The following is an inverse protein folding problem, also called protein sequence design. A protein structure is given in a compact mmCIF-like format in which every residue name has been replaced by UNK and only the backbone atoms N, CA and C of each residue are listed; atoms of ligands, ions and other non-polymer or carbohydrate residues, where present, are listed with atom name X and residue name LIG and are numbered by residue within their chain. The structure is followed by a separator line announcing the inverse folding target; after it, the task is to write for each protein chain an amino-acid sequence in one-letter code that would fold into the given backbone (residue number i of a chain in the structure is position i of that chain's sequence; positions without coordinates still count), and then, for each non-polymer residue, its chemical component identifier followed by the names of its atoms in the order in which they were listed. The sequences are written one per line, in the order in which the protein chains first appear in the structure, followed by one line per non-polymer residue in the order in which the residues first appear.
data_IF_046823053448
#
_entry.id   IF_046823053448
#
_cell.length_a   1.000
_cell.length_b   1.000
_cell.length_c   1.000
_cell.angle_alpha   90.00
_cell.angle_beta   90.00
_cell.angle_gamma   90.00
#
_symmetry.space_group_name_H-M   'P 1'
#
loop_
_entity.id
_entity.type
_entity.pdbx_description
1 polymer ?
#
# COMPACT_ATOMS: atom_id res chain seq x y z
N UNK A 1 14.26 16.90 -2.55
CA UNK A 1 13.04 15.91 -3.63
C UNK A 1 11.79 16.04 -2.79
N UNK A 2 10.72 16.34 -3.56
CA UNK A 2 9.45 15.97 -2.96
C UNK A 2 8.95 13.73 -2.78
N UNK A 3 8.88 13.81 -1.39
CA UNK A 3 9.03 12.17 -1.46
C UNK A 3 7.35 12.16 -0.90
N UNK A 4 6.88 10.75 -1.96
CA UNK A 4 5.54 10.67 -1.37
C UNK A 4 5.23 9.47 -0.56
N UNK A 5 4.83 8.87 0.07
CA UNK A 5 4.64 7.65 1.17
C UNK A 5 3.30 7.46 0.78
N UNK A 6 2.95 6.24 0.55
CA UNK A 6 1.81 5.13 0.68
C UNK A 6 1.60 4.13 1.36
N UNK A 7 0.88 3.88 1.92
CA UNK A 7 0.66 3.16 3.28
C UNK A 7 -0.98 3.91 3.97
N UNK A 8 -1.97 2.32 4.42
CA UNK A 8 -3.35 2.86 4.77
C UNK A 8 -2.88 3.51 6.08
N UNK A 9 -2.24 3.26 6.95
CA UNK A 9 -1.70 3.71 8.28
C UNK A 9 -0.40 4.42 8.46
N UNK A 10 -0.22 5.59 7.56
CA UNK A 10 1.12 5.66 7.68
C UNK A 10 1.28 6.58 9.18
N UNK A 11 2.36 6.79 9.79
CA UNK A 11 3.24 6.03 9.48
C UNK A 11 4.10 4.46 9.44
N UNK A 12 3.68 4.05 10.39
CA UNK A 12 3.15 2.40 10.40
C UNK A 12 5.40 1.97 10.15
N UNK A 13 5.51 0.98 9.24
CA UNK A 13 6.66 1.04 9.01
C UNK A 13 7.63 2.01 8.43
N UNK A 14 7.29 3.11 8.42
CA UNK A 14 7.91 4.31 7.49
C UNK A 14 8.13 5.19 8.93
N UNK A 15 7.83 4.73 10.33
CA UNK A 15 8.44 5.67 11.66
C UNK A 15 8.96 6.37 11.90
N UNK A 16 10.47 5.73 11.29
CA UNK A 16 11.77 5.87 11.74
C UNK A 16 12.26 6.61 10.20
N UNK A 17 11.99 6.08 8.51
CA UNK A 17 12.61 6.89 7.64
C UNK A 17 12.28 8.05 7.37
N UNK A 18 10.29 8.16 7.25
CA UNK A 18 10.12 9.54 7.18
C UNK A 18 10.67 10.75 7.84
N UNK A 19 10.87 10.77 9.31
CA UNK A 19 11.55 11.94 9.74
C UNK A 19 13.11 12.16 9.63
N UNK A 20 14.03 10.74 8.88
CA UNK A 20 15.23 11.03 8.84
C UNK A 20 15.41 11.34 7.63
N UNK A 21 14.18 11.31 6.58
CA UNK A 21 14.09 11.97 5.49
C UNK A 21 13.95 13.46 5.37
N UNK A 22 13.06 13.98 6.56
CA UNK A 22 12.64 15.17 6.95
C UNK A 22 13.87 16.28 7.41
N UNK A 23 14.91 15.72 7.90
CA UNK A 23 16.03 16.13 8.86
C UNK A 23 16.86 16.45 7.48
N UNK A 24 17.00 15.28 6.63
CA UNK A 24 17.55 15.32 5.25
C UNK A 24 17.00 16.78 3.66
N UNK A 25 16.03 17.33 4.62
CA UNK A 25 15.56 18.50 3.85
C UNK A 25 14.60 18.37 2.93
N UNK A 26 14.11 16.70 2.23
CA UNK A 26 13.18 16.43 1.60
C UNK A 26 11.55 17.02 2.18
N UNK A 27 10.93 17.32 0.91
CA UNK A 27 9.54 17.57 1.35
C UNK A 27 8.82 15.70 1.22
N UNK A 28 8.32 15.55 2.64
CA UNK A 28 7.68 14.53 2.54
C UNK A 28 5.89 14.63 2.51
N UNK A 29 5.36 13.97 1.84
CA UNK A 29 3.58 13.74 1.80
C UNK A 29 3.37 12.56 2.31
N UNK A 30 2.24 11.89 2.49
CA UNK A 30 1.67 10.53 2.23
C UNK A 30 -0.03 10.57 2.01
N UNK A 31 -0.14 9.46 1.23
CA UNK A 31 -1.75 9.53 1.05
C UNK A 31 -1.55 8.50 1.81
N UNK A 32 -3.27 8.15 2.71
CA UNK A 32 -3.58 7.27 4.04
C UNK A 32 -4.93 7.32 4.14
N UNK A 33 -5.80 6.09 4.31
CA UNK A 33 -6.85 6.52 4.99
C UNK A 33 -7.09 7.07 6.31
N UNK A 34 -5.93 7.22 6.93
CA UNK A 34 -6.49 7.86 8.23
C UNK A 34 -5.50 9.30 8.23
N UNK A 35 -5.65 10.49 7.38
CA UNK A 35 -4.60 11.78 7.83
C UNK A 35 -4.88 12.04 9.25
N UNK A 36 -5.92 11.68 10.26
CA UNK A 36 -6.27 12.58 11.18
C UNK A 36 -5.72 11.63 12.21
N UNK A 37 -4.94 10.59 12.36
CA UNK A 37 -4.38 9.75 13.14
C UNK A 37 -3.74 10.76 14.41
N UNK A 38 -4.14 10.10 15.37
CA UNK A 38 -3.11 10.74 16.94
C UNK A 38 -1.36 10.66 16.66
N UNK A 39 -0.93 9.63 15.99
CA UNK A 39 0.29 9.44 15.57
C UNK A 39 1.01 10.00 14.06
N UNK A 40 0.59 11.14 14.19
CA UNK A 40 1.03 11.94 13.16
C UNK A 40 2.83 11.92 13.23
N UNK A 41 3.63 12.19 11.81
CA UNK A 41 4.73 12.72 12.14
C UNK A 41 4.84 14.31 11.56
N UNK A 42 5.82 14.86 12.70
CA UNK A 42 5.59 16.20 12.24
C UNK A 42 6.67 16.70 10.67
N UNK A 43 6.12 17.31 10.02
CA UNK A 43 6.49 17.76 8.48
C UNK A 43 5.94 17.36 7.86
N UNK A 44 4.97 16.46 8.00
CA UNK A 44 4.70 15.71 6.67
C UNK A 44 3.33 16.49 6.22
N UNK A 45 3.16 15.91 5.32
CA UNK A 45 1.69 16.82 4.24
C UNK A 45 0.93 15.59 4.08
N UNK A 46 -0.29 15.49 4.98
CA UNK A 46 -1.02 14.15 5.13
C UNK A 46 -2.01 14.43 4.21
N UNK A 47 -2.42 13.71 2.95
CA UNK A 47 -3.39 13.54 2.39
C UNK A 47 -4.54 12.45 2.62
N UNK A 48 -5.59 12.89 2.84
CA UNK A 48 -6.55 11.40 2.98
C UNK A 48 -7.28 11.08 1.55
N UNK A 49 -7.23 9.45 1.61
CA UNK A 49 -7.93 9.05 0.56
C UNK A 49 -9.37 7.88 0.99
N UNK A 50 -10.26 8.54 0.29
CA UNK A 50 -11.71 8.18 0.85
C UNK A 50 -12.07 6.73 0.16
N UNK A 51 -12.13 5.72 0.90
CA UNK A 51 -12.83 4.69 0.34
C UNK A 51 -14.53 4.80 0.03
N UNK A 52 -14.74 4.53 -1.15
CA UNK A 52 -16.45 4.48 -1.21
C UNK A 52 -16.88 3.28 -1.68
N UNK A 53 -17.13 2.24 -1.09
CA UNK A 53 -17.13 0.70 -1.50
C UNK A 53 -16.56 0.24 -0.72
N UNK A 54 -17.11 -1.17 -0.53
CA UNK A 54 -16.71 -2.82 0.24
C UNK A 54 -16.54 -3.56 -1.09
N UNK A 55 -16.26 -4.65 -0.24
CA UNK A 55 -16.09 -5.45 -1.31
C UNK A 55 -17.56 -6.29 -1.47
N UNK A 56 -17.45 -7.11 -2.67
CA UNK A 56 -18.79 -7.44 -2.81
C UNK A 56 -19.26 -9.03 -2.50
N UNK A 57 -20.89 -8.85 -1.69
CA UNK A 57 -20.73 -10.19 -0.84
C UNK A 57 -20.78 -11.57 -1.29
N UNK A 58 -21.35 -11.53 -2.27
CA UNK A 58 -21.58 -12.93 -3.64
C UNK A 58 -19.97 -13.13 -4.61
N UNK A 59 -19.24 -12.60 -4.08
CA UNK A 59 -17.92 -12.80 -5.00
C UNK A 59 -17.32 -14.19 -4.81
N UNK A 60 -16.67 -14.81 -5.95
CA UNK A 60 -15.75 -16.34 -5.69
C UNK A 60 -15.11 -15.77 -4.24
N UNK A 61 -15.35 -16.96 -3.23
CA UNK A 61 -13.86 -16.54 -2.41
C UNK A 61 -12.52 -16.79 -2.62
N UNK A 62 -12.06 -16.87 -3.71
CA UNK A 62 -10.62 -16.76 -4.16
C UNK A 62 -10.09 -15.03 -4.64
N UNK A 63 -11.23 -14.80 -5.15
CA UNK A 63 -11.31 -12.76 -5.45
C UNK A 63 -11.75 -11.93 -4.78
N UNK A 64 -12.24 -12.38 -3.37
CA UNK A 64 -12.37 -11.65 -2.48
C UNK A 64 -10.85 -10.55 -2.12
N UNK A 65 -9.43 -11.35 -2.06
CA UNK A 65 -8.54 -10.41 -1.66
C UNK A 65 -8.20 -9.73 -2.34
N UNK A 66 -8.26 -10.37 -4.02
CA UNK A 66 -8.03 -9.25 -5.29
C UNK A 66 -8.85 -8.40 -5.35
N UNK A 67 -9.92 -8.31 -4.96
CA UNK A 67 -11.54 -7.44 -5.54
C UNK A 67 -10.61 -6.45 -4.41
N UNK A 68 -10.49 -6.47 -3.32
CA UNK A 68 -10.17 -5.71 -2.01
C UNK A 68 -9.01 -4.83 -2.13
N UNK A 69 -8.22 -5.46 -3.07
CA UNK A 69 -6.65 -4.73 -3.37
C UNK A 69 -7.20 -3.77 -4.44
N UNK A 70 -8.20 -3.92 -5.34
CA UNK A 70 -8.37 -3.62 -6.52
C UNK A 70 -9.34 -2.17 -5.93
N UNK A 71 -10.00 -2.26 -4.69
CA UNK A 71 -10.70 -1.07 -4.37
C UNK A 71 -10.10 -0.25 -3.93
N UNK A 72 -8.54 -0.48 -3.11
CA UNK A 72 -7.58 0.15 -2.66
C UNK A 72 -7.02 0.76 -3.13
N UNK A 73 -6.78 0.17 -4.58
CA UNK A 73 -6.12 0.65 -5.43
C UNK A 73 -6.55 2.00 -6.85
N UNK A 74 -7.60 1.68 -6.75
CA UNK A 74 -8.59 2.55 -6.99
C UNK A 74 -8.86 3.77 -6.61
N UNK A 75 -9.11 3.58 -4.87
CA UNK A 75 -9.20 4.49 -4.25
C UNK A 75 -7.74 5.44 -4.31
N UNK A 76 -6.83 4.59 -3.73
CA UNK A 76 -5.87 5.70 -4.43
C UNK A 76 -5.23 6.41 -5.12
N UNK A 77 -5.60 5.59 -6.64
CA UNK A 77 -5.65 6.28 -8.23
C UNK A 77 -6.09 7.24 -8.11
N UNK A 78 -7.55 7.46 -7.23
CA UNK A 78 -8.72 8.59 -7.47
C UNK A 78 -7.68 10.14 -6.86
N UNK A 79 -7.72 9.52 -5.76
CA UNK A 79 -6.59 10.49 -4.89
C UNK A 79 -5.57 10.72 -5.48
N UNK A 80 -4.56 10.24 -5.69
CA UNK A 80 -3.04 10.33 -6.67
C UNK A 80 -3.21 11.40 -7.60
N UNK A 81 -4.64 10.98 -8.54
CA UNK A 81 -5.03 12.17 -9.62
C UNK A 81 -5.69 12.90 -9.93
N UNK A 82 -6.31 12.99 -8.27
CA UNK A 82 -6.57 14.60 -8.41
C UNK A 82 -5.01 15.14 -7.79
N UNK A 83 -4.66 15.08 -6.75
CA UNK A 83 -3.33 14.97 -6.36
C UNK A 83 -2.70 16.07 -7.54
N UNK A 84 -2.69 15.07 -8.92
CA UNK A 84 -1.46 15.35 -10.00
C UNK A 84 -2.22 16.64 -10.58
N UNK A 85 -3.52 16.76 -10.97
CA UNK A 85 -4.20 18.05 -11.06
C UNK A 85 -3.67 19.16 -10.59
N UNK A 86 -3.66 19.00 -9.08
CA UNK A 86 -3.70 19.98 -8.35
C UNK A 86 -1.44 20.59 -8.70
N UNK A 87 -1.53 19.94 -9.30
CA UNK A 87 0.00 20.16 -9.89
C UNK A 87 0.91 19.61 -8.72
N UNK A 88 0.91 18.40 -7.79
CA UNK A 88 1.79 17.70 -7.50
C UNK A 88 2.11 16.67 -8.04
N UNK A 89 3.96 16.60 -8.29
CA UNK A 89 4.22 15.78 -8.72
C UNK A 89 5.78 15.26 -7.49
N UNK A 90 5.72 14.48 -7.30
CA UNK A 90 6.70 13.46 -6.36
C UNK A 90 7.93 13.32 -7.62
N UNK A 91 8.81 13.18 -7.02
CA UNK A 91 10.38 12.63 -7.41
C UNK A 91 10.29 11.24 -7.11
N UNK A 92 10.05 11.18 -5.97
CA UNK A 92 10.08 9.22 -5.34
C UNK A 92 8.45 8.94 -4.61
N UNK A 93 8.26 7.77 -5.09
CA UNK A 93 7.21 7.18 -4.73
C UNK A 93 7.71 5.87 -3.29
N UNK A 94 7.20 6.01 -2.14
CA UNK A 94 7.96 4.94 -1.06
C UNK A 94 6.72 4.23 -0.68
N UNK A 95 6.25 3.30 -1.15
CA UNK A 95 4.97 2.38 -1.18
C UNK A 95 5.45 0.82 -0.59
N UNK A 96 4.31 0.40 0.39
CA UNK A 96 3.72 -1.14 1.05
C UNK A 96 3.07 -1.44 0.09
N UNK A 97 3.64 -2.43 -0.97
CA UNK A 97 2.64 -3.50 -1.84
C UNK A 97 1.67 -4.10 -1.47
N UNK A 98 1.42 -4.63 0.24
CA UNK A 98 1.00 -5.92 0.65
C UNK A 98 -0.85 -5.47 0.54
N UNK A 99 -1.33 -4.49 0.67
CA UNK A 99 -2.67 -3.88 0.64
C UNK A 99 -3.38 -3.53 -1.05
N UNK A 100 -2.74 -3.17 -1.81
CA UNK A 100 -3.25 -2.81 -3.18
C UNK A 100 -3.04 -1.40 -3.37
N UNK A 101 -2.36 -0.32 -2.45
CA UNK A 101 -2.43 0.70 -2.80
C UNK A 101 -1.58 1.39 -4.28
N UNK A 102 -0.66 0.78 -4.01
CA UNK A 102 0.24 1.19 -5.05
C UNK A 102 0.27 0.81 -6.46
N UNK A 103 -0.96 -0.53 -6.51
CA UNK A 103 -0.85 -1.13 -8.21
C UNK A 103 -1.03 -0.06 -8.98
N UNK A 104 -1.54 1.05 -8.99
CA UNK A 104 -1.74 2.05 -10.09
C UNK A 104 -1.33 2.95 -10.21
N UNK A 105 -0.75 3.28 -9.13
CA UNK A 105 0.51 4.62 -8.99
C UNK A 105 1.19 5.04 -10.37
N UNK A 106 1.89 3.96 -10.97
CA UNK A 106 2.61 4.41 -12.02
C UNK A 106 1.94 4.89 -13.25
N UNK A 107 0.75 5.03 -13.05
CA UNK A 107 -0.05 5.14 -13.78
C UNK A 107 -0.43 6.78 -13.83
N UNK A 108 -0.60 6.94 -12.22
CA UNK A 108 -0.75 8.51 -12.38
C UNK A 108 0.84 9.62 -12.70
N UNK A 109 1.68 8.96 -11.96
CA UNK A 109 2.99 9.54 -12.41
C UNK A 109 4.11 8.85 -12.62
N UNK A 110 4.39 7.91 -13.98
CA UNK A 110 5.21 7.77 -14.71
C UNK A 110 6.88 7.92 -14.71
N UNK A 111 7.21 9.12 -14.54
CA UNK A 111 8.44 9.91 -14.40
C UNK A 111 9.28 9.71 -12.87
N UNK A 112 8.21 9.06 -12.15
CA UNK A 112 8.64 9.51 -10.77
C UNK A 112 9.17 7.93 -10.34
N UNK A 113 10.17 7.78 -9.69
CA UNK A 113 10.84 6.97 -8.98
C UNK A 113 9.67 5.99 -8.35
N UNK A 114 10.11 4.62 -8.38
CA UNK A 114 8.66 3.97 -7.20
C UNK A 114 9.39 2.76 -6.90
N UNK A 115 10.08 2.64 -5.51
CA UNK A 115 10.54 1.59 -4.33
C UNK A 115 9.12 1.50 -3.62
N UNK A 116 9.44 0.07 -3.50
CA UNK A 116 8.40 -0.44 -2.96
C UNK A 116 8.89 -1.46 -1.50
N UNK A 117 8.67 -1.05 -0.45
CA UNK A 117 9.07 -1.97 0.57
C UNK A 117 8.06 -3.15 0.63
N UNK A 118 8.84 -3.88 0.01
CA UNK A 118 8.72 -5.38 -0.25
C UNK A 118 8.58 -6.23 1.21
N UNK A 119 8.15 -6.61 1.77
CA UNK A 119 8.22 -7.40 3.80
C UNK A 119 8.23 -9.18 3.17
N UNK A 120 7.18 -9.65 2.61
CA UNK A 120 6.97 -10.69 2.17
C UNK A 120 6.79 -11.01 0.90
N UNK A 121 7.48 -12.73 0.05
CA UNK A 121 6.76 -13.12 -1.15
C UNK A 121 6.14 -14.20 -0.53
N UNK A 122 4.74 -14.46 -1.07
CA UNK A 122 4.49 -16.03 -0.24
C UNK A 122 4.18 -17.08 -1.42
N UNK A 123 4.91 -18.43 -0.58
CA UNK A 123 5.61 -19.56 -1.85
C UNK A 123 3.90 -20.18 -0.89
N UNK A 124 3.51 -21.06 -1.80
CA UNK A 124 2.78 -22.16 -1.23
C UNK A 124 3.24 -23.14 -0.09
N UNK A 125 4.52 -23.42 -0.14
CA UNK A 125 5.45 -24.37 0.77
C UNK A 125 6.63 -23.92 1.22
N UNK A 126 7.00 -23.55 2.42
CA UNK A 126 8.41 -23.06 3.10
C UNK A 126 8.13 -21.61 3.27
N UNK A 127 9.15 -21.51 4.15
CA UNK A 127 9.08 -20.22 4.92
C UNK A 127 8.09 -19.95 5.58
N UNK A 128 7.48 -18.59 5.44
CA UNK A 128 6.16 -18.00 6.30
C UNK A 128 5.31 -19.17 5.78
N UNK A 129 4.76 -19.88 5.01
CA UNK A 129 3.61 -21.10 4.86
C UNK A 129 4.24 -22.41 5.31
N UNK A 130 3.29 -22.76 6.70
CA UNK A 130 3.39 -23.92 7.15
C UNK A 130 5.08 -24.39 8.26
N UNK A 131 5.45 -22.92 8.68
CA UNK A 131 6.55 -23.16 9.34
C UNK A 131 6.02 -23.77 10.46
N UNK A 132 5.29 -23.13 10.65
CA UNK A 132 4.40 -23.50 12.43
C UNK A 132 3.80 -25.33 12.38
N UNK A 133 4.10 -26.27 12.95
CA UNK A 133 3.94 -27.34 12.60
C UNK A 133 2.04 -27.80 13.41
N UNK A 134 1.85 -26.60 14.42
CA UNK A 134 0.54 -26.86 15.04
C UNK A 134 -0.19 -26.10 14.08
N UNK A 135 -0.22 -25.16 13.37
CA UNK A 135 -0.87 -24.89 11.71
C UNK A 135 -0.49 -25.33 10.64
N UNK A 136 -0.60 -26.48 10.69
CA UNK A 136 -0.47 -27.25 9.02
C UNK A 136 -1.26 -26.84 7.96
N UNK A 137 -0.93 -26.61 6.80
CA UNK A 137 -2.08 -26.11 5.70
C UNK A 137 -2.59 -27.36 5.24
N UNK A 138 -3.67 -27.50 5.41
CA UNK A 138 -4.53 -28.40 5.37
C UNK A 138 -5.55 -28.61 3.50
N UNK A 139 -5.42 -27.90 3.44
CA UNK A 139 -6.38 -27.67 2.11
C UNK A 139 -5.00 -27.09 0.92
N UNK A 140 -4.72 -27.93 -0.55
CA UNK A 140 -4.20 -27.55 -1.51
C UNK A 140 -4.71 -26.31 -2.39
N UNK A 141 -5.84 -26.20 -1.88
CA UNK A 141 -6.72 -24.57 -2.28
C UNK A 141 -6.31 -23.12 -1.52
N UNK A 142 -5.66 -23.47 -0.60
CA UNK A 142 -4.76 -22.09 0.27
C UNK A 142 -3.66 -22.71 -0.78
N UNK A 143 -2.74 -23.13 -1.63
CA UNK A 143 -1.34 -23.04 -2.28
C UNK A 143 -2.22 -22.05 -3.93
N UNK A 144 -3.61 -22.78 -4.44
CA UNK A 144 -3.76 -21.57 -5.34
C UNK A 144 -4.43 -20.21 -4.89
N UNK A 145 -4.97 -20.03 -3.88
CA UNK A 145 -5.14 -18.44 -3.21
C UNK A 145 -3.89 -17.70 -3.23
N UNK A 146 -2.71 -18.31 -2.65
CA UNK A 146 -1.47 -17.72 -2.53
C UNK A 146 -1.07 -17.25 -4.19
N UNK A 147 -1.20 -17.95 -4.88
CA UNK A 147 -0.96 -17.89 -6.31
C UNK A 147 -1.77 -16.16 -6.73
N UNK A 148 -2.42 -15.98 -6.31
CA UNK A 148 -3.29 -14.58 -6.72
C UNK A 148 -2.71 -13.93 -6.10
N UNK A 149 -2.42 -13.82 -4.86
CA UNK A 149 -1.80 -13.04 -3.72
C UNK A 149 -0.67 -12.22 -4.01
N UNK A 150 0.19 -12.98 -4.78
CA UNK A 150 1.60 -12.51 -5.25
C UNK A 150 1.27 -11.67 -6.58
#
# INVERSE_FOLDING_TARGET
MKILFIHQNFPAQFKFLAPALIRRGHDIACLTFSPDSKKKVEGVNYFGVPIRRSSTRDIHPWLADFETKTIRGEAYFRAAYKLKKEGYQPDLIIAHPGWGESIFLKEVWPSSIFALYCEFFYRSKGLDVGFDPEFPVEDIADSCRLMLKN
#
